data_IF_806308667508
#
_entry.id   IF_806308667508
#
_cell.length_a   1.000
_cell.length_b   1.000
_cell.length_c   1.000
_cell.angle_alpha   90.00
_cell.angle_beta   90.00
_cell.angle_gamma   90.00
#
_symmetry.space_group_name_H-M   'P 1'
#
loop_
_entity.id
_entity.type
_entity.pdbx_description
1 polymer ?
#
# COMPACT_ATOMS: atom_id res chain seq x y z
N UNK A 1 -2.46 -3.60 -26.57
CA UNK A 1 -3.23 -3.37 -25.62
C UNK A 1 -5.02 -3.26 -26.12
N UNK A 2 -5.25 -3.28 -27.61
CA UNK A 2 -7.10 -3.70 -27.75
C UNK A 2 -7.72 -5.08 -26.92
N UNK A 3 -6.97 -5.81 -25.33
CA UNK A 3 -7.69 -7.60 -25.65
C UNK A 3 -7.97 -7.31 -24.42
N UNK A 4 -7.96 -6.44 -23.20
CA UNK A 4 -8.16 -6.43 -22.14
C UNK A 4 -9.77 -5.91 -21.73
N UNK A 5 -10.35 -4.74 -22.39
CA UNK A 5 -11.32 -4.42 -22.20
C UNK A 5 -12.71 -5.18 -22.46
N UNK A 6 -12.82 -6.34 -23.07
CA UNK A 6 -13.58 -6.98 -24.07
C UNK A 6 -14.33 -8.32 -22.97
N UNK A 7 -13.69 -8.61 -21.95
CA UNK A 7 -14.44 -9.38 -20.82
C UNK A 7 -14.97 -8.54 -19.80
N UNK A 8 -15.16 -7.69 -18.96
CA UNK A 8 -15.58 -7.03 -18.34
C UNK A 8 -17.33 -6.85 -18.72
N UNK A 9 -18.10 -6.60 -20.06
CA UNK A 9 -18.88 -6.76 -20.51
C UNK A 9 -19.73 -7.48 -20.26
N UNK A 10 -18.86 -8.84 -20.04
CA UNK A 10 -19.96 -10.10 -20.01
C UNK A 10 -20.40 -10.55 -18.83
N UNK A 11 -19.80 -10.33 -18.00
CA UNK A 11 -20.13 -10.38 -16.34
C UNK A 11 -21.84 -10.14 -16.00
N UNK A 12 -21.84 -8.88 -16.05
CA UNK A 12 -22.83 -7.64 -15.86
C UNK A 12 -24.12 -8.41 -15.86
N UNK A 13 -25.00 -9.13 -16.99
CA UNK A 13 -26.01 -9.40 -17.30
C UNK A 13 -26.41 -10.34 -17.08
N UNK A 14 -26.09 -11.17 -15.96
CA UNK A 14 -26.89 -13.05 -15.63
C UNK A 14 -27.55 -12.67 -14.80
N UNK A 15 -27.86 -11.20 -13.48
CA UNK A 15 -28.02 -11.40 -12.14
C UNK A 15 -29.29 -11.11 -11.86
N UNK A 16 -30.31 -10.24 -12.40
CA UNK A 16 -31.54 -10.51 -12.67
C UNK A 16 -32.93 -11.81 -13.52
N UNK A 17 -32.64 -13.02 -13.08
CA UNK A 17 -34.42 -13.56 -13.24
C UNK A 17 -34.83 -14.05 -11.64
N UNK A 18 -35.59 -13.17 -11.03
CA UNK A 18 -36.68 -13.59 -9.76
C UNK A 18 -37.94 -14.12 -9.89
N UNK A 19 -37.73 -15.12 -10.07
CA UNK A 19 -39.46 -16.12 -9.91
C UNK A 19 -40.21 -15.34 -9.44
N UNK A 20 -41.37 -15.17 -9.72
CA UNK A 20 -42.52 -13.96 -8.33
C UNK A 20 -43.25 -15.62 -8.26
N UNK A 21 -43.50 -15.17 -7.10
CA UNK A 21 -44.12 -16.80 -5.92
C UNK A 21 -45.45 -16.08 -5.88
N UNK A 22 -46.22 -17.06 -6.27
CA UNK A 22 -47.49 -16.57 -6.25
C UNK A 22 -48.33 -16.53 -4.35
N UNK A 23 -49.20 -15.66 -3.91
CA UNK A 23 -49.29 -15.09 -2.86
C UNK A 23 -50.46 -16.21 -2.03
N UNK A 24 -51.42 -16.85 -2.82
CA UNK A 24 -52.83 -17.59 -2.51
C UNK A 24 -52.78 -18.64 -2.72
N UNK A 25 -51.65 -19.71 -1.86
CA UNK A 25 -51.77 -20.61 -1.77
C UNK A 25 -52.23 -20.95 -0.19
N UNK A 26 -53.93 -22.26 -0.54
CA UNK A 26 -54.12 -22.65 0.49
C UNK A 26 -54.01 -22.87 1.58
N UNK A 27 -54.43 -22.21 3.06
CA UNK A 27 -53.79 -21.89 4.38
C UNK A 27 -53.94 -23.47 4.81
N UNK A 28 -53.25 -24.41 4.32
CA UNK A 28 -52.86 -25.74 4.97
C UNK A 28 -52.61 -25.45 6.38
N UNK A 29 -52.96 -26.68 7.27
CA UNK A 29 -52.34 -26.53 8.89
C UNK A 29 -50.91 -27.33 8.45
N UNK A 30 -50.13 -26.33 8.87
CA UNK A 30 -48.88 -26.54 8.42
C UNK A 30 -48.23 -28.09 9.70
N UNK A 31 -47.42 -28.69 9.57
CA UNK A 31 -47.29 -29.48 10.61
C UNK A 31 -46.41 -28.54 11.68
N UNK A 32 -46.25 -28.92 12.95
CA UNK A 32 -46.30 -27.98 13.86
C UNK A 32 -44.41 -29.03 14.05
N UNK A 33 -43.36 -28.31 13.81
CA UNK A 33 -41.84 -28.45 13.91
C UNK A 33 -41.61 -28.13 15.06
N UNK A 34 -40.20 -29.15 15.80
CA UNK A 34 -39.85 -28.99 17.04
C UNK A 34 -38.25 -28.63 16.48
N UNK A 35 -38.10 -27.73 17.16
CA UNK A 35 -36.33 -26.85 17.18
C UNK A 35 -35.85 -27.34 18.66
N UNK A 36 -34.24 -27.79 18.09
CA UNK A 36 -33.89 -28.71 18.87
C UNK A 36 -32.92 -27.33 19.81
N UNK A 37 -33.04 -27.16 21.11
CA UNK A 37 -32.37 -25.34 21.31
C UNK A 37 -31.23 -26.03 21.59
N UNK A 38 -30.19 -26.45 22.14
CA UNK A 38 -29.10 -26.75 22.09
C UNK A 38 -28.55 -26.69 20.37
N UNK A 39 -29.13 -27.15 20.23
CA UNK A 39 -28.44 -26.90 18.44
C UNK A 39 -28.34 -25.30 17.72
N UNK A 40 -29.45 -24.72 17.85
CA UNK A 40 -29.90 -23.72 17.79
C UNK A 40 -28.51 -22.33 18.52
N UNK A 41 -28.34 -23.01 19.97
CA UNK A 41 -27.51 -21.82 21.24
C UNK A 41 -26.22 -22.35 20.18
N UNK A 42 -25.80 -23.37 19.62
CA UNK A 42 -24.59 -23.84 19.22
C UNK A 42 -24.15 -23.22 17.49
N UNK A 43 -24.98 -23.21 16.56
CA UNK A 43 -25.09 -22.69 15.61
C UNK A 43 -24.90 -20.68 15.77
N UNK A 44 -26.06 -20.61 16.78
CA UNK A 44 -26.00 -19.02 16.86
C UNK A 44 -24.29 -18.84 17.02
N UNK A 45 -23.58 -19.16 18.04
CA UNK A 45 -22.81 -19.05 18.95
C UNK A 45 -21.26 -19.28 17.97
N UNK A 46 -21.68 -20.49 17.37
CA UNK A 46 -20.37 -20.85 15.96
C UNK A 46 -19.93 -19.88 14.82
N UNK A 47 -21.49 -18.76 14.97
CA UNK A 47 -21.36 -17.80 14.22
C UNK A 47 -21.23 -16.34 14.25
N UNK A 48 -20.42 -16.47 15.90
CA UNK A 48 -20.67 -14.96 17.08
C UNK A 48 -21.98 -13.93 16.72
N UNK A 49 -22.95 -14.42 16.64
CA UNK A 49 -24.40 -13.70 16.80
C UNK A 49 -24.96 -14.00 18.40
N UNK A 50 -24.93 -12.29 18.48
CA UNK A 50 -25.98 -12.37 19.82
C UNK A 50 -27.33 -12.41 19.30
N UNK A 51 -28.25 -12.74 19.92
CA UNK A 51 -29.80 -13.17 19.77
C UNK A 51 -30.39 -11.87 19.53
N UNK A 52 -30.17 -10.97 19.81
CA UNK A 52 -30.62 -9.60 19.55
C UNK A 52 -30.56 -9.36 16.98
N UNK A 53 -29.42 -10.11 17.14
CA UNK A 53 -28.75 -9.96 15.67
C UNK A 53 -29.00 -10.86 15.02
N UNK A 54 -29.41 -12.35 15.54
CA UNK A 54 -29.87 -13.24 14.72
C UNK A 54 -31.62 -13.27 14.70
N UNK A 55 -31.88 -12.47 15.68
CA UNK A 55 -33.60 -12.04 15.76
C UNK A 55 -33.66 -11.04 14.16
N UNK A 56 -32.86 -10.08 14.24
CA UNK A 56 -32.79 -8.90 12.98
C UNK A 56 -32.00 -9.42 11.81
N UNK A 57 -31.72 -10.46 11.84
CA UNK A 57 -30.98 -11.19 10.63
C UNK A 57 -32.41 -12.25 10.19
N UNK A 58 -33.06 -12.69 10.89
CA UNK A 58 -34.10 -13.97 10.72
C UNK A 58 -35.30 -13.04 10.41
N UNK A 59 -35.61 -11.86 11.06
CA UNK A 59 -36.70 -11.50 11.14
C UNK A 59 -37.82 -12.01 12.15
N UNK A 60 -37.52 -12.57 13.27
CA UNK A 60 -38.00 -13.12 14.20
C UNK A 60 -38.17 -12.47 15.51
N UNK A 61 -38.53 -11.93 16.14
CA UNK A 61 -38.62 -11.27 17.37
C UNK A 61 -37.73 -11.57 18.47
N UNK A 62 -36.52 -10.96 19.23
CA UNK A 62 -35.91 -11.51 19.80
C UNK A 62 -36.31 -12.30 21.26
N UNK A 63 -37.20 -11.74 21.96
CA UNK A 63 -38.41 -12.74 22.58
C UNK A 63 -38.25 -14.12 22.22
N UNK A 64 -38.85 -14.33 21.25
CA UNK A 64 -39.18 -15.57 20.51
C UNK A 64 -37.67 -16.07 20.22
N UNK A 65 -36.54 -15.93 19.60
CA UNK A 65 -35.27 -16.26 19.67
C UNK A 65 -35.03 -17.13 21.31
N UNK A 66 -35.10 -15.84 22.33
CA UNK A 66 -34.66 -16.39 23.67
C UNK A 66 -35.92 -17.76 24.40
N UNK A 67 -36.98 -16.86 24.09
CA UNK A 67 -37.49 -18.37 24.52
C UNK A 67 -37.29 -20.15 23.79
N UNK A 68 -36.77 -20.07 22.14
CA UNK A 68 -36.62 -20.93 21.55
C UNK A 68 -35.03 -21.43 22.23
N UNK A 69 -34.10 -20.56 22.74
CA UNK A 69 -33.42 -21.32 23.55
C UNK A 69 -33.60 -21.47 24.73
N UNK A 70 -34.24 -21.23 25.25
CA UNK A 70 -33.91 -21.32 27.05
C UNK A 70 -35.31 -22.45 27.56
N UNK A 71 -36.31 -22.32 26.30
CA UNK A 71 -37.79 -23.15 26.87
C UNK A 71 -38.04 -24.94 26.46
N UNK A 72 -36.89 -25.54 26.05
CA UNK A 72 -37.14 -26.88 25.16
C UNK A 72 -39.01 -27.24 24.80
N UNK A 73 -39.24 -27.48 26.07
CA UNK A 73 -41.00 -27.53 26.36
C UNK A 73 -41.85 -26.98 25.12
N UNK A 74 -41.97 -25.64 25.06
CA UNK A 74 -42.48 -24.59 24.34
C UNK A 74 -42.00 -24.48 23.05
N UNK A 75 -40.48 -25.43 22.73
CA UNK A 75 -39.98 -25.59 21.38
C UNK A 75 -41.06 -26.61 20.35
N UNK A 76 -41.97 -27.61 21.15
CA UNK A 76 -42.88 -28.48 20.41
C UNK A 76 -43.78 -27.77 19.50
N UNK A 77 -44.02 -26.74 19.09
CA UNK A 77 -45.11 -26.14 18.06
C UNK A 77 -44.95 -24.95 17.51
N UNK A 78 -43.28 -24.83 17.12
CA UNK A 78 -43.24 -23.82 16.09
C UNK A 78 -43.22 -23.97 14.23
N UNK A 79 -43.62 -22.94 14.03
CA UNK A 79 -44.14 -22.73 12.82
C UNK A 79 -43.01 -22.78 11.78
N UNK A 80 -43.27 -23.63 10.98
CA UNK A 80 -42.07 -23.49 9.90
C UNK A 80 -41.60 -23.01 9.35
N UNK A 81 -42.17 -21.84 8.81
CA UNK A 81 -41.97 -20.44 8.45
C UNK A 81 -41.06 -19.87 9.09
N UNK A 82 -40.84 -19.92 10.75
CA UNK A 82 -40.02 -19.74 11.54
C UNK A 82 -38.59 -20.11 11.40
N UNK A 83 -38.75 -21.19 11.63
CA UNK A 83 -37.80 -22.80 11.47
C UNK A 83 -37.00 -22.25 9.91
N UNK A 84 -37.48 -22.01 8.86
CA UNK A 84 -36.97 -21.59 7.71
C UNK A 84 -36.10 -20.41 8.05
N UNK A 85 -36.98 -19.36 8.12
CA UNK A 85 -36.22 -17.85 8.53
C UNK A 85 -34.87 -18.04 9.66
N UNK A 86 -34.82 -19.11 10.45
CA UNK A 86 -34.15 -19.41 11.64
C UNK A 86 -32.69 -20.13 11.05
N UNK A 87 -32.97 -21.01 10.25
CA UNK A 87 -32.48 -21.54 9.29
C UNK A 87 -31.44 -21.18 8.58
N UNK A 88 -32.00 -20.22 7.49
CA UNK A 88 -31.66 -19.30 6.42
C UNK A 88 -30.96 -18.11 7.30
N UNK A 89 -31.19 -17.69 8.52
CA UNK A 89 -30.11 -16.73 9.35
C UNK A 89 -28.90 -16.86 9.93
N UNK A 90 -29.09 -18.24 9.69
CA UNK A 90 -27.40 -19.55 10.28
C UNK A 90 -26.87 -19.76 9.11
N UNK A 91 -27.55 -20.25 7.91
CA UNK A 91 -26.50 -20.57 6.76
C UNK A 91 -26.82 -21.99 6.91
N UNK A 92 -27.71 -22.82 7.13
CA UNK A 92 -28.18 -24.21 7.55
C UNK A 92 -29.56 -24.76 7.28
N UNK A 93 -29.71 -25.55 6.56
CA UNK A 93 -31.29 -26.41 6.27
C UNK A 93 -32.53 -26.59 7.49
N UNK A 94 -33.42 -26.33 7.57
CA UNK A 94 -34.37 -26.39 8.52
C UNK A 94 -34.35 -27.66 9.35
N UNK A 95 -33.92 -28.50 9.03
CA UNK A 95 -33.89 -30.20 9.19
C UNK A 95 -32.52 -30.18 10.03
N UNK A 96 -31.82 -29.40 10.10
CA UNK A 96 -30.24 -29.21 10.97
C UNK A 96 -30.95 -28.87 12.25
N UNK A 97 -31.91 -28.00 12.56
CA UNK A 97 -32.33 -27.02 13.67
C UNK A 97 -33.12 -28.24 14.45
N UNK A 98 -34.08 -29.08 13.65
CA UNK A 98 -35.15 -29.96 13.94
C UNK A 98 -34.32 -30.91 14.52
N UNK A 99 -33.34 -31.57 14.25
CA UNK A 99 -32.71 -32.57 14.81
C UNK A 99 -32.52 -33.45 13.77
N UNK A 100 -33.79 -33.76 12.41
CA UNK A 100 -33.64 -34.44 11.46
C UNK A 100 -31.98 -34.75 10.63
N UNK A 101 -31.46 -33.56 10.42
CA UNK A 101 -30.08 -33.68 9.48
C UNK A 101 -29.23 -33.79 10.69
N UNK A 102 -28.00 -34.34 10.52
CA UNK A 102 -26.75 -33.87 11.63
C UNK A 102 -26.65 -32.48 11.52
N UNK A 103 -26.05 -32.15 12.69
CA UNK A 103 -25.05 -30.78 12.75
C UNK A 103 -23.71 -31.21 11.56
N UNK A 104 -23.82 -29.90 10.68
CA UNK A 104 -22.72 -29.37 9.85
C UNK A 104 -21.87 -29.49 10.76
N UNK A 105 -20.69 -29.91 10.49
CA UNK A 105 -19.03 -30.08 11.06
C UNK A 105 -18.82 -28.47 10.70
N UNK A 106 -18.24 -28.34 11.99
CA UNK A 106 -17.88 -26.81 12.34
C UNK A 106 -16.99 -26.53 10.86
N UNK A 107 -17.36 -26.13 9.95
CA UNK A 107 -17.54 -26.14 8.64
C UNK A 107 -15.89 -26.68 8.01
N UNK A 108 -16.16 -27.91 7.60
CA UNK A 108 -15.39 -28.15 6.61
C UNK A 108 -14.66 -27.16 4.96
N UNK A 109 -14.97 -25.87 5.75
CA UNK A 109 -14.24 -24.75 5.02
C UNK A 109 -12.87 -25.24 4.93
N UNK A 110 -11.81 -25.28 4.22
CA UNK A 110 -10.47 -25.02 4.05
C UNK A 110 -10.23 -24.21 5.47
N UNK A 111 -9.54 -24.49 6.42
CA UNK A 111 -9.45 -23.10 7.66
C UNK A 111 -8.57 -21.43 6.75
N UNK A 112 -8.96 -21.29 7.29
CA UNK A 112 -8.87 -19.25 6.22
C UNK A 112 -7.49 -19.37 6.70
N UNK A 113 -6.68 -19.33 5.11
CA UNK A 113 -5.36 -18.81 5.04
C UNK A 113 -4.74 -18.79 6.19
N UNK A 114 -3.89 -19.51 7.44
CA UNK A 114 -2.80 -18.45 7.96
C UNK A 114 -2.42 -17.46 8.06
N UNK A 115 -3.24 -16.24 8.51
CA UNK A 115 -2.57 -14.81 8.37
C UNK A 115 -1.26 -14.65 9.35
N UNK A 116 -0.48 -14.53 9.03
CA UNK A 116 0.81 -14.03 9.31
C UNK A 116 0.82 -12.46 9.61
N UNK A 117 1.45 -11.94 10.63
CA UNK A 117 1.43 -10.62 10.85
C UNK A 117 3.01 -10.35 10.90
N UNK A 118 3.30 -9.41 9.38
CA UNK A 118 4.20 -8.90 8.99
C UNK A 118 4.94 -7.66 9.77
N UNK A 119 6.02 -7.32 10.78
CA UNK A 119 6.52 -6.17 11.14
C UNK A 119 7.30 -5.78 10.47
N UNK A 120 6.93 -4.77 9.69
CA UNK A 120 7.78 -3.75 9.05
C UNK A 120 7.84 -2.39 9.47
N UNK A 121 8.95 -1.52 9.25
CA UNK A 121 8.86 -0.18 9.84
C UNK A 121 8.56 0.62 8.27
N UNK A 122 7.92 1.18 7.92
CA UNK A 122 7.22 1.90 6.56
C UNK A 122 7.86 3.64 6.65
N UNK A 123 8.82 3.93 5.82
CA UNK A 123 8.77 5.23 5.69
C UNK A 123 7.40 5.99 5.85
N UNK A 124 7.08 7.19 5.70
CA UNK A 124 6.11 8.56 6.22
C UNK A 124 5.51 8.50 4.87
N UNK A 125 6.59 8.77 4.08
CA UNK A 125 6.16 8.76 2.48
C UNK A 125 5.41 7.60 1.69
N UNK A 126 5.97 6.47 1.69
CA UNK A 126 5.28 5.13 1.78
C UNK A 126 4.23 4.92 1.97
N UNK A 127 4.00 5.67 3.61
CA UNK A 127 2.55 5.61 4.60
C UNK A 127 1.85 6.38 3.63
N UNK A 128 1.57 7.54 3.67
CA UNK A 128 1.13 8.45 2.43
C UNK A 128 0.40 8.49 0.95
N UNK A 129 1.33 7.29 0.13
CA UNK A 129 1.58 7.03 -1.06
C UNK A 129 0.27 5.47 -0.42
N UNK A 130 0.18 4.73 0.88
CA UNK A 130 -0.36 3.74 0.79
C UNK A 130 -1.98 4.60 1.00
N UNK A 131 -1.80 5.51 1.77
CA UNK A 131 -3.86 6.36 2.13
C UNK A 131 -3.99 6.99 0.43
N UNK A 132 -3.32 7.50 -0.28
CA UNK A 132 -3.81 8.31 -2.03
C UNK A 132 -4.24 6.83 -2.26
N UNK A 133 -3.54 5.55 -2.75
CA UNK A 133 -3.44 4.64 -3.42
C UNK A 133 -4.62 4.15 -2.90
N UNK A 134 -5.11 3.84 -1.28
CA UNK A 134 -6.66 3.29 -0.90
C UNK A 134 -7.61 4.38 -0.85
N UNK A 135 -7.31 5.57 -1.26
CA UNK A 135 -8.63 6.57 -1.31
C UNK A 135 -8.90 6.50 -3.02
N UNK A 136 -7.85 6.62 -4.14
CA UNK A 136 -8.06 6.34 -5.24
C UNK A 136 -8.64 5.20 -6.24
N UNK A 137 -8.11 4.10 -5.48
CA UNK A 137 -8.81 2.65 -6.21
C UNK A 137 -9.23 1.50 -5.00
N UNK A 138 -9.58 1.91 -4.02
CA UNK A 138 -9.78 1.22 -2.69
C UNK A 138 -9.10 0.09 -2.12
N UNK A 139 -7.56 0.00 -2.70
CA UNK A 139 -6.64 -1.01 -2.41
C UNK A 139 -6.04 -0.51 -1.35
N UNK A 140 -6.33 -1.56 0.02
CA UNK A 140 -5.47 -1.54 1.25
C UNK A 140 -4.04 -1.43 1.19
N UNK A 141 -3.50 -1.39 2.06
CA UNK A 141 -2.15 -1.43 2.02
C UNK A 141 -1.74 -2.85 2.43
N UNK A 142 -2.72 -3.87 3.34
CA UNK A 142 -2.73 -5.24 2.76
C UNK A 142 -2.41 -5.79 1.64
N UNK A 143 -3.48 -5.35 0.90
CA UNK A 143 -3.75 -5.65 -0.61
C UNK A 143 -2.30 -5.46 -0.90
N UNK A 144 -1.78 -4.48 -1.45
CA UNK A 144 -0.49 -3.77 -1.98
C UNK A 144 0.82 -4.94 -1.19
N UNK A 145 0.82 -4.92 0.03
CA UNK A 145 2.20 -5.59 0.50
C UNK A 145 1.75 -7.15 0.29
N UNK A 146 0.56 -7.69 -0.07
CA UNK A 146 0.96 -9.32 -0.35
C UNK A 146 0.49 -9.54 -2.26
N UNK A 147 0.67 -8.34 -3.44
CA UNK A 147 1.22 -7.91 -4.40
C UNK A 147 2.09 -7.74 -4.42
N UNK A 148 2.63 -6.83 -3.43
CA UNK A 148 4.34 -5.98 -4.08
C UNK A 148 5.66 -7.85 -4.29
N UNK A 149 5.70 -8.58 -3.84
CA UNK A 149 6.28 -10.27 -4.48
C UNK A 149 6.08 -10.01 -5.65
N UNK A 150 5.08 -10.04 -5.99
CA UNK A 150 4.54 -10.20 -7.76
C UNK A 150 4.99 -8.83 -8.76
N UNK A 151 4.70 -8.01 -7.68
CA UNK A 151 4.94 -6.67 -8.84
C UNK A 151 6.13 -6.43 -8.92
N UNK A 152 7.02 -6.06 -7.72
CA UNK A 152 8.81 -6.05 -8.09
C UNK A 152 9.00 -7.66 -9.10
N UNK A 153 9.06 -8.64 -8.92
CA UNK A 153 9.04 -9.55 -9.97
C UNK A 153 9.15 -9.46 -11.24
N UNK A 154 7.95 -8.65 -11.36
CA UNK A 154 7.04 -8.63 -12.80
C UNK A 154 8.16 -7.24 -13.58
N UNK A 155 8.28 -6.02 -12.76
CA UNK A 155 8.89 -4.75 -13.11
C UNK A 155 10.88 -5.22 -12.65
N UNK A 156 11.22 -6.18 -12.20
CA UNK A 156 12.50 -6.57 -11.92
C UNK A 156 12.82 -7.21 -13.63
N UNK A 157 12.01 -8.31 -13.82
CA UNK A 157 12.28 -8.88 -15.10
C UNK A 157 11.91 -8.12 -16.13
N UNK A 158 11.26 -7.10 -16.32
CA UNK A 158 11.08 -6.05 -17.27
C UNK A 158 11.97 -5.18 -17.48
N UNK A 159 12.59 -4.40 -16.02
CA UNK A 159 13.84 -3.77 -16.26
C UNK A 159 14.69 -4.86 -16.92
N UNK A 160 15.31 -5.86 -16.66
CA UNK A 160 16.40 -6.43 -17.06
C UNK A 160 16.17 -7.06 -19.09
N UNK A 161 14.84 -7.28 -19.05
CA UNK A 161 14.66 -7.87 -20.24
C UNK A 161 14.66 -6.34 -21.14
N UNK A 162 14.46 -5.23 -20.87
CA UNK A 162 14.14 -4.08 -21.65
C UNK A 162 15.83 -3.48 -22.13
N UNK A 163 17.15 -3.98 -20.83
CA UNK A 163 18.53 -3.63 -21.00
C UNK A 163 19.09 -4.60 -21.84
N UNK A 164 18.56 -5.89 -22.07
CA UNK A 164 19.26 -6.94 -22.73
C UNK A 164 18.89 -6.52 -24.44
N UNK A 165 17.65 -6.20 -24.59
CA UNK A 165 17.53 -5.66 -26.25
C UNK A 165 18.21 -4.48 -26.25
N UNK A 166 18.36 -3.22 -25.27
CA UNK A 166 19.21 -1.89 -25.50
C UNK A 166 20.94 -2.60 -25.62
N UNK A 167 21.16 -3.19 -25.23
CA UNK A 167 22.45 -3.86 -25.65
C UNK A 167 22.61 -4.62 -26.64
N UNK A 168 22.03 -5.52 -26.74
CA UNK A 168 21.48 -6.07 -28.42
C UNK A 168 21.27 -5.60 -29.23
N UNK A 169 21.03 -4.66 -29.43
CA UNK A 169 20.40 -3.03 -30.26
C UNK A 169 21.66 -1.93 -30.37
N UNK A 170 22.40 -2.34 -29.51
CA UNK A 170 23.92 -1.15 -29.32
C UNK A 170 24.81 -1.73 -30.02
N UNK A 171 24.92 -3.26 -29.96
CA UNK A 171 25.78 -4.01 -30.20
C UNK A 171 25.69 -4.59 -31.78
N UNK A 172 24.64 -4.39 -32.17
CA UNK A 172 24.78 -4.54 -33.40
C UNK A 172 24.69 -3.31 -34.65
N UNK A 173 25.11 -2.00 -33.70
CA UNK A 173 25.30 -0.71 -34.24
C UNK A 173 26.57 -0.61 -34.48
N UNK A 174 27.05 -0.95 -32.98
CA UNK A 174 28.71 -0.55 -33.15
C UNK A 174 29.66 -1.92 -33.93
N UNK A 175 29.10 -3.19 -34.45
CA UNK A 175 29.32 -3.65 -35.68
C UNK A 175 29.13 -3.03 -36.91
N UNK A 176 28.26 -2.69 -36.70
CA UNK A 176 28.11 -1.78 -38.19
C UNK A 176 29.21 -0.50 -38.53
N UNK A 177 29.07 0.13 -37.22
CA UNK A 177 30.31 1.07 -37.96
C UNK A 177 32.05 0.45 -37.71
N UNK A 178 32.17 -0.73 -37.15
CA UNK A 178 33.30 -1.20 -36.82
C UNK A 178 33.78 -1.56 -38.86
N UNK A 179 33.14 -1.85 -39.55
CA UNK A 179 32.74 -2.24 -40.84
C UNK A 179 33.65 -1.32 -42.00
N UNK A 180 33.83 -0.37 -41.68
CA UNK A 180 34.46 1.15 -42.50
C UNK A 180 35.18 1.87 -41.93
N UNK A 181 35.47 2.41 -40.71
CA UNK A 181 36.39 3.02 -40.48
C UNK A 181 37.55 3.11 -39.20
N UNK A 182 38.47 3.04 -39.49
CA UNK A 182 39.71 2.58 -38.17
C UNK A 182 40.03 4.20 -37.15
N UNK A 183 39.56 5.33 -37.68
CA UNK A 183 39.24 6.72 -36.68
C UNK A 183 38.73 6.25 -35.36
N UNK A 184 37.72 5.46 -35.66
CA UNK A 184 36.77 5.20 -34.11
C UNK A 184 37.12 4.04 -33.16
N UNK A 185 38.55 3.45 -33.58
CA UNK A 185 38.88 1.98 -32.77
C UNK A 185 38.82 1.91 -31.20
N UNK A 186 39.20 3.51 -30.50
CA UNK A 186 39.24 3.66 -29.23
C UNK A 186 38.16 3.73 -28.71
N UNK A 187 37.43 4.21 -29.49
CA UNK A 187 35.29 4.50 -28.93
C UNK A 187 34.94 3.28 -29.23
N UNK A 188 35.15 2.65 -30.51
CA UNK A 188 34.40 0.99 -30.00
C UNK A 188 34.89 0.36 -29.13
N UNK A 189 36.15 0.06 -28.56
CA UNK A 189 36.45 -0.96 -27.69
C UNK A 189 35.98 -0.64 -26.63
N UNK A 190 36.07 1.17 -26.04
CA UNK A 190 35.39 1.49 -24.74
C UNK A 190 33.55 0.93 -24.84
N UNK A 191 33.16 0.95 -25.77
CA UNK A 191 31.87 0.50 -25.81
C UNK A 191 31.74 -0.90 -26.02
N UNK A 192 33.03 -1.68 -26.70
CA UNK A 192 32.64 -3.38 -26.35
C UNK A 192 32.70 -3.45 -24.41
N UNK A 193 33.54 -2.80 -24.18
CA UNK A 193 33.76 -2.80 -22.63
C UNK A 193 32.62 -2.84 -22.00
N UNK A 194 31.75 -1.51 -22.07
CA UNK A 194 30.66 -1.46 -21.70
C UNK A 194 29.54 -2.29 -21.70
N UNK A 195 29.46 -2.39 -23.08
CA UNK A 195 28.46 -3.93 -23.56
C UNK A 195 28.40 -4.85 -22.32
N UNK A 196 29.79 -5.41 -22.10
CA UNK A 196 30.56 -6.21 -21.92
C UNK A 196 30.06 -6.26 -20.41
N UNK A 197 30.44 -5.14 -19.65
CA UNK A 197 29.85 -5.22 -18.19
C UNK A 197 28.53 -5.08 -17.63
N UNK A 198 27.89 -4.33 -18.91
CA UNK A 198 26.00 -4.41 -18.96
C UNK A 198 25.78 -6.03 -19.16
N UNK A 199 26.04 -6.91 -20.12
CA UNK A 199 25.79 -8.35 -20.06
C UNK A 199 25.58 -8.98 -18.76
N UNK A 200 27.96 -8.97 -18.03
CA UNK A 200 27.49 -9.48 -16.87
C UNK A 200 26.72 -8.78 -15.95
N UNK A 201 26.13 -7.44 -15.49
CA UNK A 201 25.04 -6.75 -14.55
C UNK A 201 23.78 -7.16 -15.02
N UNK A 202 23.52 -7.93 -16.05
CA UNK A 202 21.98 -8.35 -16.71
C UNK A 202 22.22 -9.73 -16.33
N UNK A 203 23.30 -10.39 -16.32
CA UNK A 203 23.48 -12.17 -15.81
C UNK A 203 23.15 -12.57 -14.81
N UNK A 204 23.74 -11.07 -13.74
CA UNK A 204 23.82 -11.47 -12.08
C UNK A 204 22.21 -11.01 -11.79
N UNK A 205 21.33 -10.59 -12.11
CA UNK A 205 20.48 -9.93 -12.07
C UNK A 205 20.70 -8.55 -11.18
N UNK A 206 21.48 -7.63 -11.78
CA UNK A 206 21.72 -6.42 -10.71
C UNK A 206 20.84 -5.53 -11.18
N UNK A 207 20.02 -5.30 -10.89
CA UNK A 207 18.78 -3.69 -10.66
C UNK A 207 19.17 -2.75 -10.89
N UNK A 208 19.87 -2.17 -10.05
CA UNK A 208 20.48 -1.16 -9.79
C UNK A 208 22.22 -0.65 -10.18
N UNK A 209 22.52 -2.08 -10.79
CA UNK A 209 23.46 -1.40 -11.71
C UNK A 209 25.00 -1.40 -10.72
N UNK A 210 25.35 -1.76 -9.57
CA UNK A 210 26.15 -2.39 -8.38
C UNK A 210 27.08 -2.64 -9.28
N UNK A 211 27.15 -3.41 -10.29
CA UNK A 211 28.88 -3.83 -11.16
C UNK A 211 28.87 -3.14 -12.32
N UNK A 212 28.13 -1.89 -13.00
CA UNK A 212 28.28 -1.08 -13.42
C UNK A 212 29.49 -0.13 -13.20
N UNK A 213 31.10 0.01 -13.67
CA UNK A 213 31.45 0.80 -13.45
C UNK A 213 32.77 -0.34 -12.54
N UNK A 214 32.80 -0.84 -12.22
CA UNK A 214 33.22 -2.07 -10.97
C UNK A 214 34.54 -2.18 -10.92
N UNK A 215 35.52 -2.13 -11.83
CA UNK A 215 36.98 -2.37 -12.11
C UNK A 215 38.41 -1.44 -12.13
N UNK A 216 37.86 0.03 -12.36
CA UNK A 216 39.23 0.57 -12.65
C UNK A 216 38.41 2.51 -12.59
N UNK A 217 39.19 2.78 -11.68
CA UNK A 217 39.73 4.02 -11.55
C UNK A 217 38.44 5.06 -12.62
N UNK A 218 37.41 5.21 -12.11
CA UNK A 218 36.67 6.74 -12.73
C UNK A 218 36.39 6.41 -14.22
N UNK A 219 35.53 5.26 -14.75
CA UNK A 219 35.15 5.57 -16.08
C UNK A 219 33.72 6.75 -15.77
N UNK A 220 34.51 8.00 -16.29
CA UNK A 220 33.16 8.97 -16.02
C UNK A 220 31.95 9.12 -16.81
N UNK A 221 31.11 7.87 -16.41
CA UNK A 221 30.53 7.64 -17.83
C UNK A 221 29.31 6.95 -16.85
N UNK A 222 29.28 6.38 -15.38
CA UNK A 222 28.49 6.15 -14.66
C UNK A 222 28.32 6.14 -13.41
N UNK A 223 27.74 7.56 -13.17
CA UNK A 223 27.02 7.54 -11.69
C UNK A 223 25.83 6.91 -11.46
N UNK A 224 25.59 6.05 -10.44
CA UNK A 224 24.72 5.07 -10.00
C UNK A 224 23.50 5.94 -9.70
N UNK A 225 23.86 6.77 -9.02
CA UNK A 225 22.53 8.19 -8.37
C UNK A 225 22.01 8.76 -9.42
N UNK A 226 22.32 8.93 -10.58
CA UNK A 226 22.00 9.93 -11.97
C UNK A 226 21.26 8.70 -13.00
N UNK A 227 21.90 7.86 -13.06
CA UNK A 227 22.07 6.88 -14.35
C UNK A 227 21.46 5.32 -13.47
N UNK A 228 20.82 5.17 -12.37
CA UNK A 228 20.34 3.95 -12.34
C UNK A 228 19.47 3.18 -13.09
N UNK A 229 19.50 2.22 -13.69
CA UNK A 229 19.05 1.61 -15.14
C UNK A 229 17.60 0.76 -14.49
N UNK A 230 17.62 0.58 -13.19
CA UNK A 230 15.85 0.37 -12.76
C UNK A 230 14.67 1.59 -12.45
N UNK A 231 15.42 2.47 -12.34
CA UNK A 231 15.07 4.07 -11.93
C UNK A 231 14.04 4.51 -13.61
N UNK A 232 15.49 4.81 -14.26
CA UNK A 232 15.11 4.80 -15.68
C UNK A 232 14.22 3.48 -16.46
N UNK A 233 14.05 2.57 -16.26
CA UNK A 233 12.92 1.63 -16.74
C UNK A 233 11.22 2.17 -15.64
N UNK A 234 11.60 2.55 -14.14
CA UNK A 234 10.58 2.50 -13.89
C UNK A 234 9.71 4.21 -14.36
N UNK A 235 10.92 5.42 -14.38
CA UNK A 235 10.40 6.31 -15.50
C UNK A 235 9.59 6.07 -16.69
N UNK A 236 10.09 5.66 -17.38
CA UNK A 236 9.35 5.30 -18.95
C UNK A 236 7.96 4.63 -18.62
N UNK A 237 7.86 3.77 -17.57
CA UNK A 237 6.52 3.30 -17.07
C UNK A 237 5.49 4.50 -16.32
N UNK A 238 6.42 5.62 -15.37
CA UNK A 238 5.54 6.78 -15.14
C UNK A 238 4.32 7.28 -16.10
N UNK A 239 3.15 7.79 -15.15
CA UNK A 239 2.25 8.00 -15.98
C UNK A 239 2.19 9.61 -15.54
N UNK A 240 2.34 10.47 -16.39
CA UNK A 240 2.60 12.07 -16.22
C UNK A 240 1.76 12.32 -14.94
N UNK A 241 1.66 12.83 -13.89
CA UNK A 241 0.25 13.19 -12.69
C UNK A 241 -0.06 12.36 -11.71
N UNK A 242 0.36 10.89 -11.83
CA UNK A 242 -0.14 9.73 -11.22
C UNK A 242 1.13 9.29 -10.50
N UNK A 243 2.49 9.02 -11.52
CA UNK A 243 3.92 8.67 -10.61
C UNK A 243 5.09 9.12 -10.90
N UNK A 244 5.48 10.10 -10.17
CA UNK A 244 6.50 10.81 -10.67
C UNK A 244 8.15 10.32 -9.91
N UNK A 245 8.48 9.80 -10.77
CA UNK A 245 10.35 9.36 -10.61
C UNK A 245 11.29 10.11 -10.88
N UNK A 246 11.74 10.72 -9.80
CA UNK A 246 12.68 11.09 -9.96
C UNK A 246 14.47 11.12 -10.52
N UNK A 247 15.18 11.95 -11.39
CA UNK A 247 16.34 11.57 -11.32
C UNK A 247 17.20 12.26 -10.72
N UNK A 248 17.89 10.96 -9.80
CA UNK A 248 19.29 11.57 -8.95
C UNK A 248 18.58 12.05 -7.24
N UNK A 249 18.82 10.93 -7.18
CA UNK A 249 18.69 10.72 -5.30
C UNK A 249 18.79 9.40 -4.93
N UNK A 250 20.01 8.42 -5.35
CA UNK A 250 20.28 7.50 -4.45
C UNK A 250 20.91 8.16 -3.77
N UNK A 251 21.07 8.86 -2.78
CA UNK A 251 21.83 9.57 -1.59
C UNK A 251 22.70 8.56 -1.11
N UNK A 252 23.46 7.96 -1.13
CA UNK A 252 24.98 6.59 -0.90
C UNK A 252 24.59 6.52 0.82
N UNK A 253 23.56 7.77 1.68
CA UNK A 253 23.26 7.76 2.98
C UNK A 253 21.77 7.12 2.71
N UNK A 254 21.21 7.23 1.97
CA UNK A 254 20.18 6.35 2.25
C UNK A 254 19.86 4.79 1.89
N UNK A 255 19.31 4.13 3.38
CA UNK A 255 19.67 2.74 3.73
C UNK A 255 18.73 2.04 2.32
N UNK A 256 18.48 2.40 1.76
CA UNK A 256 17.08 2.14 0.20
C UNK A 256 17.35 2.38 -0.99
N UNK A 257 17.87 1.36 -1.38
CA UNK A 257 18.39 1.48 -3.21
C UNK A 257 17.08 1.85 -4.47
N UNK A 258 16.52 2.81 -3.62
CA UNK A 258 15.05 2.94 -4.48
C UNK A 258 14.98 4.48 -4.79
N UNK A 259 15.00 4.73 -6.05
CA UNK A 259 14.58 6.13 -6.51
C UNK A 259 13.51 6.81 -5.53
N UNK A 260 13.83 7.88 -5.33
CA UNK A 260 12.67 8.90 -4.63
C UNK A 260 11.35 8.98 -5.39
N UNK A 261 10.57 9.24 -5.34
CA UNK A 261 9.34 9.04 -5.87
C UNK A 261 8.00 9.96 -5.22
N UNK A 262 7.31 10.54 -5.75
CA UNK A 262 5.76 10.84 -5.50
C UNK A 262 4.77 10.22 -6.88
N UNK A 263 3.63 9.98 -5.40
CA UNK A 263 2.32 8.78 -6.08
C UNK A 263 1.10 10.30 -6.21
N UNK A 264 0.15 10.35 -6.98
CA UNK A 264 -0.39 11.33 -7.27
C UNK A 264 0.20 12.88 -6.47
N UNK A 265 1.08 13.26 -7.26
CA UNK A 265 1.21 14.32 -7.05
C UNK A 265 0.35 16.09 -6.95
N UNK A 266 -0.62 16.02 -7.94
CA UNK A 266 -1.63 16.75 -8.24
C UNK A 266 -3.03 16.39 -7.26
N UNK A 267 -3.13 15.55 -6.30
CA UNK A 267 -3.81 15.12 -5.37
C UNK A 267 -3.30 15.08 -3.81
N UNK A 268 -2.08 15.32 -3.55
CA UNK A 268 -1.23 15.96 -2.62
C UNK A 268 -1.08 17.35 -2.38
N UNK A 269 -1.51 17.84 -3.85
CA UNK A 269 -0.69 19.55 -4.19
C UNK A 269 -2.72 20.03 -3.43
N UNK A 270 -3.67 19.27 -4.67
CA UNK A 270 -4.73 19.83 -3.65
C UNK A 270 -5.20 19.60 -2.90
N UNK A 271 -4.17 18.32 -1.67
CA UNK A 271 -4.55 18.38 -0.11
C UNK A 271 -4.21 19.78 0.57
N UNK A 272 -2.62 20.03 0.07
CA UNK A 272 -1.91 20.93 0.25
C UNK A 272 -2.40 22.46 0.02
N UNK A 273 -3.51 22.29 -0.95
CA UNK A 273 -3.89 23.52 -1.51
C UNK A 273 -2.57 24.47 -1.99
N UNK A 274 -1.99 24.18 -2.48
CA UNK A 274 -0.64 24.40 -2.84
C UNK A 274 0.30 25.04 -2.18
N UNK A 275 0.40 25.11 -0.85
CA UNK A 275 1.20 25.02 0.06
C UNK A 275 2.41 23.87 0.17
N UNK A 276 3.51 24.34 0.07
CA UNK A 276 5.11 23.72 -0.19
C UNK A 276 4.88 23.18 1.66
N UNK A 277 5.04 23.94 2.50
CA UNK A 277 4.63 23.65 3.85
C UNK A 277 4.05 22.54 4.30
N UNK A 278 2.17 22.62 3.68
CA UNK A 278 1.51 21.47 4.14
C UNK A 278 1.86 20.28 3.38
N UNK A 279 2.30 20.19 2.01
CA UNK A 279 2.90 19.13 1.89
C UNK A 279 4.09 18.09 2.11
N UNK A 280 4.83 19.07 2.86
CA UNK A 280 6.05 18.90 3.73
C UNK A 280 5.73 17.81 4.85
N UNK A 281 4.57 18.81 5.35
CA UNK A 281 4.00 17.59 6.85
C UNK A 281 3.54 16.73 6.40
N UNK A 282 2.72 16.47 5.27
CA UNK A 282 2.19 14.81 4.65
C UNK A 282 3.27 14.13 4.08
N UNK A 283 4.14 14.36 3.28
CA UNK A 283 5.47 13.59 2.81
C UNK A 283 6.35 13.32 4.28
N UNK A 284 7.02 14.06 4.92
CA UNK A 284 7.17 13.41 6.87
C UNK A 284 6.82 12.85 7.34
N UNK A 285 5.25 13.16 7.23
CA UNK A 285 4.59 12.09 8.34
C UNK A 285 4.37 13.05 9.59
N UNK A 286 4.58 14.25 9.55
CA UNK A 286 4.38 15.19 11.20
C UNK A 286 2.28 15.34 10.57
N UNK A 287 1.84 15.13 9.49
CA UNK A 287 0.12 15.03 9.65
C UNK A 287 -0.35 13.92 8.58
N UNK A 288 -1.42 13.06 8.75
CA UNK A 288 -1.70 12.17 8.17
C UNK A 288 -2.44 12.20 7.74
N UNK A 289 -2.89 11.50 6.23
CA UNK A 289 -4.75 11.63 5.96
C UNK A 289 -5.96 11.50 6.78
N UNK A 290 -5.56 10.59 7.26
CA UNK A 290 -6.72 10.14 8.47
C UNK A 290 -6.72 11.15 10.02
N UNK A 291 -5.87 11.72 9.80
CA UNK A 291 -6.04 12.89 11.28
C UNK A 291 -6.61 14.09 10.90
N UNK A 292 -6.45 14.46 9.19
CA UNK A 292 -7.25 15.31 9.06
C UNK A 292 -8.46 15.29 9.18
N UNK A 293 -9.32 16.59 9.91
CA UNK A 293 -10.82 16.33 10.17
C UNK A 293 -11.61 16.67 8.81
N UNK A 294 -13.08 15.78 9.09
CA UNK A 294 -13.73 15.68 8.04
C UNK A 294 -14.09 16.47 7.70
N UNK A 295 -14.67 18.05 8.38
CA UNK A 295 -14.65 19.24 7.67
C UNK A 295 -13.95 20.06 7.27
N UNK A 296 -12.68 19.39 7.46
CA UNK A 296 -11.87 20.11 6.44
C UNK A 296 -11.08 19.61 4.62
N UNK A 297 -12.13 18.39 4.70
CA UNK A 297 -11.62 17.97 3.34
C UNK A 297 -13.04 18.51 2.15
N UNK A 298 -13.73 19.36 2.99
CA UNK A 298 -15.06 19.96 2.09
C UNK A 298 -14.23 21.47 1.02
N UNK A 299 -14.97 21.37 -0.29
CA UNK A 299 -14.22 21.81 -1.59
C UNK A 299 -13.94 23.33 -1.05
N UNK A 300 -14.39 23.87 -0.25
CA UNK A 300 -13.99 25.51 0.58
C UNK A 300 -13.25 25.59 1.46
N UNK A 301 -12.48 24.47 2.09
CA UNK A 301 -11.85 24.11 3.06
C UNK A 301 -10.14 23.97 3.06
N UNK A 302 -9.64 24.43 1.69
CA UNK A 302 -8.50 24.48 1.49
C UNK A 302 -7.37 25.85 2.04
N UNK A 303 -7.82 26.68 2.42
CA UNK A 303 -6.69 27.19 2.99
C UNK A 303 -6.67 26.91 4.77
N UNK A 304 -7.74 26.72 5.05
CA UNK A 304 -7.74 26.08 6.33
C UNK A 304 -7.37 24.98 6.83
N UNK A 305 -7.74 23.60 5.87
CA UNK A 305 -6.83 22.22 5.50
C UNK A 305 -4.88 23.04 5.61
N UNK A 306 -4.78 23.48 5.18
CA UNK A 306 -3.14 23.79 4.43
C UNK A 306 -3.21 24.52 5.47
N UNK A 307 -3.11 25.04 6.13
CA UNK A 307 -2.77 26.40 7.24
C UNK A 307 -2.77 25.01 8.90
N UNK A 308 -3.99 23.99 9.24
CA UNK A 308 -4.42 22.95 9.59
C UNK A 308 -2.93 22.01 9.65
N UNK A 309 -2.23 21.71 8.60
CA UNK A 309 -1.21 21.26 8.15
C UNK A 309 0.31 21.88 8.51
N UNK A 310 0.39 22.71 7.74
CA UNK A 310 1.25 23.75 8.53
C UNK A 310 1.78 23.68 9.91
N UNK A 311 0.24 23.92 10.80
CA UNK A 311 0.64 23.73 12.28
C UNK A 311 1.37 22.73 12.74
N UNK A 312 1.45 21.85 12.19
CA UNK A 312 1.89 20.52 12.78
C UNK A 312 3.60 20.18 12.41
N UNK A 313 3.74 21.51 11.36
CA UNK A 313 5.64 21.82 10.95
C UNK A 313 6.18 21.66 12.42
N UNK A 314 6.99 21.71 13.10
CA UNK A 314 8.12 21.53 13.83
C UNK A 314 8.40 22.93 13.73
N UNK A 315 9.14 23.93 14.52
CA UNK A 315 9.43 25.38 13.97
C UNK A 315 10.31 25.87 13.44
N UNK A 316 11.36 24.41 13.88
CA UNK A 316 12.89 24.56 13.48
C UNK A 316 13.10 24.35 11.79
N UNK A 317 11.93 23.24 11.55
CA UNK A 317 11.48 23.29 9.72
C UNK A 317 11.02 24.40 8.90
N UNK A 318 10.36 25.20 10.05
CA UNK A 318 9.33 26.62 9.34
C UNK A 318 10.62 27.41 9.03
N UNK A 319 11.52 27.57 9.72
CA UNK A 319 13.08 28.06 9.78
C UNK A 319 13.70 27.87 9.06
N UNK A 320 13.73 26.37 8.17
CA UNK A 320 14.70 25.93 7.56
C UNK A 320 14.11 26.51 6.00
N UNK A 321 12.26 26.18 6.25
CA UNK A 321 11.84 26.33 4.87
C UNK A 321 12.02 28.17 4.50
N UNK A 322 11.78 28.96 5.71
CA UNK A 322 11.62 30.40 5.49
C UNK A 322 13.32 30.71 4.84
N UNK A 323 13.73 29.95 4.77
CA UNK A 323 15.37 30.33 4.25
C UNK A 323 16.30 31.13 5.28
N UNK A 324 15.58 31.59 6.08
CA UNK A 324 16.22 32.46 7.59
C UNK A 324 17.30 31.75 8.51
N UNK A 325 17.74 30.47 7.84
CA UNK A 325 18.62 29.34 8.42
C UNK A 325 19.82 29.45 7.64
N UNK A 326 20.53 30.12 7.72
CA UNK A 326 22.02 30.13 6.74
C UNK A 326 22.57 28.85 6.86
N UNK A 327 21.94 27.80 6.94
CA UNK A 327 22.39 26.15 7.05
C UNK A 327 21.74 26.07 5.62
N UNK A 328 22.69 25.44 4.66
CA UNK A 328 22.38 24.55 3.28
C UNK A 328 21.34 23.12 3.97
N UNK A 329 20.02 23.10 3.42
CA UNK A 329 19.08 22.10 3.77
C UNK A 329 20.13 20.67 3.86
N UNK A 330 19.98 20.38 5.00
CA UNK A 330 20.53 18.59 5.05
C UNK A 330 19.81 18.25 4.77
N UNK A 331 20.14 17.57 3.90
CA UNK A 331 19.37 16.05 3.28
C UNK A 331 19.43 14.68 4.64
N UNK A 332 20.42 15.08 5.82
CA UNK A 332 20.66 14.41 6.80
C UNK A 332 19.02 14.50 7.72
N UNK A 333 18.08 15.57 7.77
CA UNK A 333 17.22 15.46 8.76
C UNK A 333 16.23 14.52 8.42
N UNK A 334 15.95 14.09 6.90
CA UNK A 334 15.25 13.19 7.40
C UNK A 334 15.66 11.78 7.49
N UNK A 335 16.73 11.56 7.67
CA UNK A 335 17.55 10.12 8.05
C UNK A 335 17.26 9.85 9.28
N UNK A 336 16.71 11.00 10.39
CA UNK A 336 16.76 10.71 11.88
C UNK A 336 15.36 10.91 12.26
N UNK A 337 13.96 10.12 12.06
CA UNK A 337 12.78 10.02 12.55
C UNK A 337 12.96 9.90 14.05
N UNK A 338 14.26 9.37 15.13
CA UNK A 338 14.22 9.11 16.09
C UNK A 338 14.84 10.77 17.30
N UNK A 339 15.50 11.65 16.44
CA UNK A 339 15.56 13.12 17.09
C UNK A 339 16.97 12.60 17.50
N UNK A 340 17.94 11.86 17.61
CA UNK A 340 18.79 11.55 18.05
C UNK A 340 20.25 11.97 17.64
N UNK A 341 20.09 12.85 16.27
CA UNK A 341 21.11 13.65 15.89
C UNK A 341 20.40 15.13 16.58
N UNK A 342 19.34 15.26 16.84
CA UNK A 342 18.97 16.57 17.57
C UNK A 342 19.84 16.58 18.90
N UNK A 343 19.40 15.26 19.76
CA UNK A 343 20.85 15.16 20.65
C UNK A 343 21.98 15.46 20.71
N UNK A 344 22.76 15.32 19.61
CA UNK A 344 23.89 15.16 19.03
C UNK A 344 24.58 16.23 18.84
N UNK A 345 23.22 17.23 18.17
CA UNK A 345 23.63 18.95 17.49
C UNK A 345 23.63 19.85 18.98
N UNK A 346 22.41 19.37 19.54
CA UNK A 346 22.67 20.17 20.37
C UNK A 346 23.41 19.68 21.56
N UNK A 347 24.13 18.51 21.56
CA UNK A 347 25.29 18.74 22.69
C UNK A 347 26.54 19.05 21.93
N UNK A 348 26.64 19.33 20.83
CA UNK A 348 28.00 19.99 19.91
C UNK A 348 27.77 21.43 20.15
N UNK A 349 26.32 22.01 19.68
CA UNK A 349 26.13 23.52 20.00
C UNK A 349 26.59 24.10 21.30
N UNK A 350 26.41 23.20 22.73
CA UNK A 350 26.76 23.38 24.40
C UNK A 350 27.90 23.14 23.97
N UNK A 351 29.16 22.62 23.32
CA UNK A 351 30.29 22.79 23.48
C UNK A 351 31.16 23.72 22.85
N UNK A 352 30.62 24.08 21.64
CA UNK A 352 31.10 25.57 21.11
C UNK A 352 31.15 26.37 21.46
N UNK A 353 30.32 26.78 22.47
CA UNK A 353 29.67 27.65 23.23
C UNK A 353 30.82 27.90 24.61
N UNK A 354 31.15 26.67 25.11
CA UNK A 354 32.23 26.80 26.13
C UNK A 354 33.60 26.78 25.26
N UNK A 355 33.71 26.70 24.34
CA UNK A 355 35.03 26.96 24.05
C UNK A 355 35.80 28.64 23.88
N UNK A 356 34.66 29.43 23.93
CA UNK A 356 35.24 30.75 23.58
C UNK A 356 35.43 31.63 24.57
N UNK A 357 35.52 30.93 25.53
CA UNK A 357 35.45 31.94 27.24
C UNK A 357 36.82 31.66 27.79
N UNK A 358 38.00 30.78 27.09
CA UNK A 358 39.21 30.81 27.57
C UNK A 358 40.58 31.05 26.74
N UNK A 359 40.41 32.53 26.52
CA UNK A 359 41.36 33.51 25.84
C UNK A 359 41.67 34.60 26.05
N UNK A 360 41.71 35.12 27.33
CA UNK A 360 41.96 36.19 27.62
C UNK A 360 43.02 36.66 29.16
N UNK A 361 43.84 36.35 29.24
CA UNK A 361 45.36 36.60 30.27
C UNK A 361 46.72 35.90 30.07
N UNK A 362 47.29 37.11 30.02
CA UNK A 362 48.32 37.24 30.13
C UNK A 362 49.34 37.81 29.28
N UNK A 363 49.28 39.28 29.03
CA UNK A 363 50.69 39.77 28.74
C UNK A 363 51.34 40.76 29.50
N UNK A 364 52.72 40.11 29.71
CA UNK A 364 53.29 40.90 30.97
C UNK A 364 54.06 41.59 30.00
#
# INVERSE_FOLDING_TARGET
MSSIISVAKIISARIYSRKVINPDGPKGRFPAMRIDADRLKSLRKGRDLTRPELAKRSGVAARTVQRLENEPEHCQKTREDTVNRLAKALGVEGGVLTGELPLPEPDGAPPAPERVQVGAQISPKARLAYDLVRRRYGVSATEIINMAPLFFTLLAEGSLARRRKEVDDGSDQLQQLNSGHGVYIDALTVADMAIAEEEESISEADLFGEHLGGNGVGSPVFDPSENNPFASYLRSLAVPGVVDVHRGDLTLAQQVRFPDYHIFPDEVDGIANGSEEAKWALETGYARLSEIPEELFEENAGEKRAKWLEDRLPDAYRQLLEGKSGATIPHIVATDPSGKLREVLDEAAVNEAGASTESGGDDQ
#
